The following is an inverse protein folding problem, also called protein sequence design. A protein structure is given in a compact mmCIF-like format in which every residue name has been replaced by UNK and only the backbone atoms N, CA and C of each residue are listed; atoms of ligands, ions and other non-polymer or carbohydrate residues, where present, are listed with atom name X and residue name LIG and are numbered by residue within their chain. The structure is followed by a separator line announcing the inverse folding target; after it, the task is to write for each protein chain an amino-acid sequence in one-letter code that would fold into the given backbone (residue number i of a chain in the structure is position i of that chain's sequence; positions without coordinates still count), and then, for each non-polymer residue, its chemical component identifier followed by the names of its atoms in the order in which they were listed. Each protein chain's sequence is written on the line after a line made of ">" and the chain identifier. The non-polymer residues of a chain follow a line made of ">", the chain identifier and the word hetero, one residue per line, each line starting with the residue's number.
data_IF_143222809146
#
_entry.id   IF_143222809146
#
_cell.length_a   1.000
_cell.length_b   1.000
_cell.length_c   1.000
_cell.angle_alpha   90.00
_cell.angle_beta   90.00
_cell.angle_gamma   90.00
#
_symmetry.space_group_name_H-M   'P 1'
#
loop_
_entity.id
_entity.type
_entity.pdbx_description
1 polymer ?
#
# COMPACT_ATOMS: atom_id res chain seq x y z
N UNK A 1 -9.71 -0.05 -10.50
CA UNK A 1 -9.65 1.25 -9.72
C UNK A 1 -8.80 1.48 -9.26
N UNK A 2 -7.96 2.66 -9.11
CA UNK A 2 -6.70 2.71 -8.57
C UNK A 2 -6.68 4.29 -7.93
N UNK A 3 -6.58 4.07 -6.42
CA UNK A 3 -6.49 5.49 -5.77
C UNK A 3 -5.30 6.31 -5.87
N UNK A 4 -5.29 7.83 -5.65
CA UNK A 4 -4.29 8.20 -5.89
C UNK A 4 -3.94 9.60 -4.97
N UNK A 5 -3.03 9.89 -4.21
CA UNK A 5 -1.65 9.45 -5.21
C UNK A 5 -1.07 8.11 -4.58
N UNK A 6 -0.94 7.11 -5.52
CA UNK A 6 0.10 6.40 -5.08
C UNK A 6 1.12 5.59 -5.91
N UNK A 7 1.89 4.87 -5.87
CA UNK A 7 2.88 3.98 -6.36
C UNK A 7 2.91 4.03 -8.05
N UNK A 8 3.86 4.43 -8.62
CA UNK A 8 3.83 4.86 -9.95
C UNK A 8 3.69 3.50 -10.84
N UNK A 9 3.60 2.25 -10.46
CA UNK A 9 3.49 1.07 -11.08
C UNK A 9 2.32 0.57 -11.18
N UNK A 10 1.46 1.00 -10.63
CA UNK A 10 0.24 0.57 -10.83
C UNK A 10 -0.91 0.89 -11.85
N UNK A 11 -0.67 2.20 -12.52
CA UNK A 11 -1.41 2.58 -14.00
C UNK A 11 -0.36 1.63 -14.98
N UNK A 12 0.98 2.08 -15.27
CA UNK A 12 1.50 1.05 -16.13
C UNK A 12 1.48 -0.34 -16.37
N UNK A 13 0.95 -1.36 -15.00
CA UNK A 13 0.44 -2.30 -14.95
C UNK A 13 -0.44 -2.46 -15.83
N UNK A 14 -1.51 -1.88 -14.46
CA UNK A 14 -3.31 -2.70 -15.64
C UNK A 14 -2.84 -1.99 -16.68
N UNK A 15 -2.36 -1.25 -17.36
CA UNK A 15 -2.49 -0.60 -18.81
C UNK A 15 -1.82 -1.76 -19.58
N UNK A 16 -0.32 -2.63 -19.45
CA UNK A 16 0.23 -3.27 -19.87
C UNK A 16 -0.48 -5.17 -20.03
N UNK A 17 -1.57 -4.96 -18.97
CA UNK A 17 -2.63 -5.86 -18.90
C UNK A 17 -3.57 -5.56 -18.79
N UNK A 18 -3.60 -4.78 -20.31
CA UNK A 18 -5.12 -4.97 -21.42
C UNK A 18 -6.02 -3.91 -20.42
N UNK A 19 -6.03 -3.64 -19.32
CA UNK A 19 -6.95 -2.95 -18.39
C UNK A 19 -7.24 -1.13 -18.31
N UNK A 20 -8.39 -0.77 -18.39
CA UNK A 20 -8.70 0.62 -18.42
C UNK A 20 -8.47 1.29 -16.76
N UNK A 21 -7.10 1.88 -16.77
CA UNK A 21 -7.19 2.24 -15.01
C UNK A 21 -8.09 3.27 -14.86
N UNK A 22 -9.10 3.41 -13.58
CA UNK A 22 -9.72 4.81 -13.29
C UNK A 22 -9.25 5.34 -11.95
N UNK A 23 -9.30 6.43 -11.92
CA UNK A 23 -8.61 7.11 -10.71
C UNK A 23 -9.53 7.52 -9.46
N UNK A 24 -9.17 7.12 -8.45
CA UNK A 24 -9.98 7.56 -7.27
C UNK A 24 -9.46 8.89 -6.56
N UNK A 25 -9.05 10.02 -6.40
CA UNK A 25 -8.63 10.68 -5.56
C UNK A 25 -9.10 10.69 -3.92
N UNK A 26 -7.88 10.18 -3.23
CA UNK A 26 -7.40 10.31 -2.15
C UNK A 26 -7.23 11.67 -1.87
N UNK A 27 -7.80 12.67 -0.85
CA UNK A 27 -7.72 13.71 -0.84
C UNK A 27 -6.87 14.41 0.76
N UNK A 28 -6.42 14.95 0.50
CA UNK A 28 -6.00 15.43 2.16
C UNK A 28 -6.32 16.14 3.52
N UNK A 29 -8.04 15.96 3.08
CA UNK A 29 -8.91 16.73 3.64
C UNK A 29 -9.57 15.46 4.34
N UNK A 30 -9.13 13.91 3.76
CA UNK A 30 -9.90 13.07 4.44
C UNK A 30 -8.26 12.60 4.75
N UNK A 31 -7.28 12.77 4.95
CA UNK A 31 -5.90 11.66 5.67
C UNK A 31 -5.65 11.10 4.31
N UNK A 32 -5.50 11.53 3.04
CA UNK A 32 -5.53 10.82 1.65
C UNK A 32 -6.05 9.02 2.02
N UNK A 33 -7.41 8.66 2.46
CA UNK A 33 -7.79 7.51 2.68
C UNK A 33 -8.76 7.91 1.35
N UNK A 34 -8.77 6.23 0.81
CA UNK A 34 -9.84 5.63 0.06
C UNK A 34 -11.43 5.94 0.78
N UNK A 35 -12.16 7.07 0.63
CA UNK A 35 -13.72 6.87 0.84
C UNK A 35 -14.66 6.14 -0.28
N UNK A 36 -15.49 5.17 1.05
CA UNK A 36 -16.00 4.33 0.33
C UNK A 36 -17.33 4.80 -0.20
N UNK A 37 -17.65 6.16 -0.57
CA UNK A 37 -18.50 6.64 -1.52
C UNK A 37 -17.53 6.79 -2.46
N UNK A 38 -16.51 7.98 -2.79
CA UNK A 38 -15.74 8.01 -4.13
C UNK A 38 -15.48 6.03 -4.75
N UNK A 39 -14.99 5.37 -3.82
CA UNK A 39 -14.66 4.10 -4.47
C UNK A 39 -16.44 3.41 -5.35
N UNK A 40 -17.51 3.63 -4.57
CA UNK A 40 -18.81 3.68 -4.69
C UNK A 40 -19.18 4.02 -6.19
N UNK A 41 -19.28 5.44 -6.51
CA UNK A 41 -19.00 6.06 -7.43
C UNK A 41 -18.11 5.63 -8.66
N UNK A 42 -16.84 5.09 -8.59
CA UNK A 42 -16.52 4.58 -9.62
C UNK A 42 -16.53 3.23 -10.03
N UNK A 43 -17.10 2.40 -9.60
CA UNK A 43 -17.32 0.70 -10.07
C UNK A 43 -18.74 1.15 -10.82
N UNK A 44 -18.13 0.36 -11.94
CA UNK A 44 -18.93 -0.20 -13.42
C UNK A 44 -18.96 -1.40 -13.23
N UNK A 45 -20.17 -2.09 -14.18
CA UNK A 45 -20.06 -3.42 -14.80
C UNK A 45 -18.93 -4.10 -14.75
N UNK A 46 -17.98 -2.86 -15.52
CA UNK A 46 -16.56 -3.05 -16.15
C UNK A 46 -15.30 -3.19 -15.43
N UNK A 47 -15.84 -2.85 -13.77
CA UNK A 47 -15.13 -2.81 -13.26
C UNK A 47 -14.44 -4.72 -12.31
N UNK A 48 -13.11 -4.91 -12.52
CA UNK A 48 -12.80 -6.25 -12.61
C UNK A 48 -12.11 -6.40 -11.30
N UNK A 49 -11.10 -5.33 -10.33
CA UNK A 49 -10.08 -4.83 -9.53
C UNK A 49 -10.07 -3.63 -9.18
N UNK A 50 -10.01 -3.70 -7.74
CA UNK A 50 -9.47 -2.39 -6.96
C UNK A 50 -8.11 -2.70 -6.11
N UNK A 51 -7.27 -1.45 -6.76
CA UNK A 51 -5.76 -1.75 -5.75
C UNK A 51 -6.03 -0.67 -4.65
N UNK A 52 -5.78 -1.52 -3.50
CA UNK A 52 -5.72 -0.71 -2.20
C UNK A 52 -4.53 -0.92 -1.75
N UNK A 53 -3.24 0.38 -1.79
CA UNK A 53 -1.82 0.16 -1.64
C UNK A 53 -2.15 1.09 -0.08
N UNK A 54 -2.02 0.47 0.92
CA UNK A 54 -2.03 1.11 2.12
C UNK A 54 -1.13 -0.16 3.23
N UNK A 55 -0.44 0.51 4.19
CA UNK A 55 0.10 2.11 4.46
C UNK A 55 0.75 2.41 2.74
N UNK A 56 0.23 3.51 2.47
CA UNK A 56 0.26 4.19 1.19
C UNK A 56 2.04 5.29 1.08
N UNK A 57 2.03 4.80 -0.27
CA UNK A 57 3.04 5.14 -0.88
C UNK A 57 2.64 6.22 -1.73
N UNK A 58 2.80 7.59 -1.98
CA UNK A 58 3.54 8.26 -1.01
C UNK A 58 3.01 9.10 0.11
N UNK A 59 1.97 8.96 0.26
CA UNK A 59 1.49 10.05 1.43
C UNK A 59 1.51 9.58 2.91
N UNK A 60 2.02 8.37 3.34
CA UNK A 60 1.78 7.59 4.15
C UNK A 60 0.70 7.50 5.07
N UNK A 61 -0.50 7.57 4.10
CA UNK A 61 -1.97 7.11 4.74
C UNK A 61 -1.97 5.86 5.06
N UNK A 62 -2.90 5.58 5.92
CA UNK A 62 -3.57 4.36 6.51
C UNK A 62 -5.07 4.03 6.51
N UNK A 63 -5.53 2.88 5.92
CA UNK A 63 -7.08 2.65 6.26
C UNK A 63 -7.04 2.13 7.91
N UNK A 64 -8.06 2.78 8.34
CA UNK A 64 -8.25 2.55 10.12
C UNK A 64 -9.66 0.91 9.68
N UNK A 65 -9.98 0.04 10.86
CA UNK A 65 -10.80 -0.97 10.16
C UNK A 65 -12.08 0.04 10.31
N UNK A 66 -12.69 0.89 10.61
CA UNK A 66 -13.48 1.49 10.34
C UNK A 66 -14.37 1.58 8.60
N UNK A 67 -12.80 2.52 8.29
CA UNK A 67 -12.25 2.80 6.84
C UNK A 67 -12.89 1.58 5.85
N UNK A 68 -12.27 0.82 6.04
CA UNK A 68 -12.01 -0.79 5.32
C UNK A 68 -13.41 -2.10 5.36
N UNK A 69 -14.07 -1.64 6.75
CA UNK A 69 -15.72 -1.90 6.95
C UNK A 69 -16.34 -1.38 5.70
N UNK A 70 -16.57 -0.32 5.58
CA UNK A 70 -17.04 0.77 4.83
C UNK A 70 -17.01 0.71 3.32
N UNK A 71 -15.47 0.55 2.84
CA UNK A 71 -15.31 -0.16 2.04
C UNK A 71 -15.68 -1.94 1.53
N UNK A 72 -15.22 -2.80 2.33
CA UNK A 72 -15.89 -4.09 2.06
C UNK A 72 -17.86 -4.03 2.05
N UNK A 73 -18.20 -3.75 2.65
CA UNK A 73 -19.56 -3.35 2.47
C UNK A 73 -20.02 -2.96 0.87
N UNK A 74 -19.28 -1.77 0.23
CA UNK A 74 -19.82 -1.37 -0.92
C UNK A 74 -18.71 -2.68 -2.16
N UNK A 75 -18.29 -3.07 -1.78
CA UNK A 75 -17.82 -4.36 -2.11
C UNK A 75 -18.31 -5.88 -2.44
N UNK A 76 -19.43 -5.66 -1.29
CA UNK A 76 -20.18 -6.49 -1.18
C UNK A 76 -20.67 -7.67 -1.99
N UNK A 77 -21.64 -7.06 -2.93
CA UNK A 77 -22.77 -7.16 -3.76
C UNK A 77 -21.83 -6.96 -5.38
N UNK A 78 -20.76 -7.00 -5.42
CA UNK A 78 -20.16 -6.83 -6.49
C UNK A 78 -18.97 -7.97 -6.51
N UNK A 79 -18.89 -7.89 -8.32
CA UNK A 79 -17.55 -9.35 -8.40
C UNK A 79 -16.44 -8.53 -9.07
N UNK A 80 -15.77 -7.15 -7.65
CA UNK A 80 -14.39 -6.89 -8.21
C UNK A 80 -14.06 -7.41 -6.97
N UNK A 81 -12.67 -7.92 -7.46
CA UNK A 81 -11.60 -8.65 -6.72
C UNK A 81 -10.80 -6.78 -6.10
N UNK A 82 -10.09 -7.26 -4.93
CA UNK A 82 -9.08 -6.79 -4.60
C UNK A 82 -7.58 -7.45 -4.19
N UNK A 83 -6.69 -5.92 -4.82
CA UNK A 83 -5.46 -6.12 -4.79
C UNK A 83 -5.03 -5.23 -4.15
N UNK A 84 -4.58 -6.19 -2.71
CA UNK A 84 -4.13 -5.23 -1.66
C UNK A 84 -2.53 -5.61 -1.17
N UNK A 85 -1.76 -3.90 -1.58
CA UNK A 85 -0.74 -3.99 -1.42
C UNK A 85 -0.15 -3.59 0.21
N UNK A 86 0.27 -4.65 1.43
CA UNK A 86 0.64 -4.35 2.43
C UNK A 86 2.17 -4.67 2.46
N UNK A 87 2.95 -3.97 1.63
CA UNK A 87 4.57 -3.95 1.86
C UNK A 87 4.66 -2.97 3.02
N UNK A 88 4.17 -1.92 3.69
CA UNK A 88 4.29 -1.36 4.93
C UNK A 88 3.80 -1.63 6.13
N UNK A 89 2.77 -2.48 6.42
CA UNK A 89 2.13 -2.77 7.23
C UNK A 89 2.70 -2.77 8.26
N UNK A 90 3.99 -3.16 8.43
CA UNK A 90 4.51 -3.13 9.98
C UNK A 90 5.07 -1.51 10.25
N UNK A 91 5.62 -1.20 9.21
CA UNK A 91 5.70 0.36 9.90
C UNK A 91 4.02 1.53 9.71
N UNK A 92 3.96 0.94 10.83
CA UNK A 92 2.82 1.68 11.12
C UNK A 92 3.10 2.26 12.59
N UNK A 93 2.64 3.40 12.30
CA UNK A 93 3.33 4.66 13.71
C UNK A 93 2.06 4.65 14.33
N UNK A 94 0.33 4.40 14.09
CA UNK A 94 -0.64 4.87 14.81
C UNK A 94 -0.90 3.88 16.11
N UNK A 95 -1.49 4.19 16.85
CA UNK A 95 -2.07 3.63 17.87
C UNK A 95 -2.89 1.90 17.82
N UNK A 96 -3.33 1.74 16.91
CA UNK A 96 -4.03 0.48 16.34
C UNK A 96 -2.59 -0.39 15.43
N UNK A 97 -2.80 -1.50 15.50
CA UNK A 97 -1.86 -2.36 14.61
C UNK A 97 -2.83 -2.32 13.33
N UNK A 98 -1.73 -2.60 12.01
CA UNK A 98 -2.56 -2.63 11.14
C UNK A 98 -3.52 -3.29 10.90
N UNK A 99 -4.42 -3.33 10.12
CA UNK A 99 -5.94 -4.51 9.81
C UNK A 99 -5.59 -4.63 7.97
N UNK A 100 -6.01 -5.63 8.18
CA UNK A 100 -5.95 -6.41 6.59
C UNK A 100 -7.57 -6.52 6.49
N UNK A 101 -7.69 -6.19 4.74
CA UNK A 101 -9.60 -5.67 4.66
C UNK A 101 -9.49 -7.46 4.54
N UNK A 102 -7.92 -8.18 4.09
CA UNK A 102 -8.65 -9.56 3.83
C UNK A 102 -9.22 -10.38 5.14
N UNK A 103 -8.65 -9.97 6.11
CA UNK A 103 -9.46 -10.54 7.31
C UNK A 103 -11.02 -9.62 7.52
N UNK A 104 -11.51 -9.31 6.92
CA UNK A 104 -12.61 -8.82 6.92
C UNK A 104 -14.16 -10.01 6.32
N UNK A 105 -15.20 -9.87 6.90
CA UNK A 105 -15.80 -11.23 6.21
C UNK A 105 -16.12 -10.89 5.40
N UNK A 106 -15.76 -12.41 4.33
CA UNK A 106 -16.05 -12.10 3.41
C UNK A 106 -15.36 -11.49 1.98
N UNK A 107 -14.38 -10.87 2.39
CA UNK A 107 -13.16 -10.45 1.97
C UNK A 107 -11.75 -11.60 1.64
N UNK A 108 -11.99 -12.47 2.38
CA UNK A 108 -10.81 -13.12 1.65
C UNK A 108 -10.79 -13.86 0.18
N UNK A 109 -11.92 -14.31 0.30
CA UNK A 109 -12.74 -14.68 -1.21
C UNK A 109 -12.15 -14.29 -2.83
N UNK A 110 -11.90 -12.71 -2.07
CA UNK A 110 -11.85 -11.81 -3.69
C UNK A 110 -10.52 -10.82 -3.12
N UNK A 111 -9.62 -11.17 -1.90
CA UNK A 111 -8.27 -10.18 -2.11
C UNK A 111 -7.17 -11.12 -2.39
N UNK A 112 -6.62 -10.47 -2.76
CA UNK A 112 -5.35 -11.28 -3.03
C UNK A 112 -4.01 -9.74 -2.53
N UNK A 113 -3.78 -10.40 -1.02
CA UNK A 113 -2.59 -9.77 -0.64
C UNK A 113 -1.19 -9.76 -1.40
N UNK A 114 -0.54 -8.91 -1.10
CA UNK A 114 0.53 -8.79 -1.87
C UNK A 114 1.60 -8.28 -0.16
N UNK A 115 2.71 -8.66 -0.03
CA UNK A 115 3.83 -8.23 0.90
C UNK A 115 5.06 -8.76 0.50
N UNK A 116 5.78 -8.44 1.36
CA UNK A 116 7.16 -9.04 1.23
C UNK A 116 8.50 -8.46 2.61
N UNK A 117 9.43 -8.88 2.10
CA UNK A 117 10.74 -8.73 3.21
C UNK A 117 11.26 -7.16 3.14
N UNK A 118 11.00 -6.85 1.88
CA UNK A 118 11.84 -5.39 1.05
C UNK A 118 12.18 -4.22 2.07
N UNK A 119 11.21 -4.11 3.21
CA UNK A 119 10.60 -2.95 4.02
C UNK A 119 10.63 -3.22 5.43
N UNK A 120 9.36 -4.03 5.58
CA UNK A 120 9.96 -4.67 6.97
C UNK A 120 10.81 -5.21 7.70
N UNK A 121 11.83 -5.77 6.93
CA UNK A 121 12.74 -7.05 7.45
C UNK A 121 14.25 -5.91 6.80
N UNK A 122 14.24 -4.97 5.77
CA UNK A 122 15.13 -4.18 5.48
C UNK A 122 15.51 -4.88 4.20
N UNK A 123 15.36 -5.93 3.87
CA UNK A 123 15.88 -6.79 2.63
C UNK A 123 15.51 -6.48 1.23
N UNK A 124 15.73 -5.12 1.01
CA UNK A 124 14.96 -4.39 -0.30
C UNK A 124 15.91 -5.11 -1.73
N UNK A 125 16.87 -5.24 -1.43
CA UNK A 125 17.88 -5.90 -2.17
C UNK A 125 18.25 -7.16 -2.45
N UNK A 126 17.37 -8.42 -1.59
CA UNK A 126 16.94 -9.45 -1.29
C UNK A 126 16.08 -9.77 -2.89
N UNK A 127 15.08 -9.19 -2.94
CA UNK A 127 14.25 -9.60 -3.79
C UNK A 127 13.27 -10.23 -4.06
N UNK A 128 12.57 -10.78 -2.68
CA UNK A 128 11.89 -11.03 -2.05
C UNK A 128 10.55 -10.62 -1.25
N UNK A 129 9.22 -11.79 -1.60
CA UNK A 129 8.22 -10.64 -1.31
C UNK A 129 6.99 -12.37 -1.99
N UNK A 130 5.56 -11.91 -1.40
CA UNK A 130 4.66 -13.27 -1.87
C UNK A 130 3.63 -12.26 -2.17
N UNK A 131 2.71 -13.58 -2.39
CA UNK A 131 0.96 -13.16 -2.18
C UNK A 131 0.27 -14.54 -1.77
N UNK A 132 -0.77 -13.80 -0.91
CA UNK A 132 -1.79 -15.22 -0.31
C UNK A 132 -2.81 -14.56 -1.30
N UNK A 133 -3.86 -15.51 -1.47
CA UNK A 133 -5.25 -15.03 -1.70
C UNK A 133 -5.89 -16.83 -2.08
N UNK A 134 -7.01 -16.42 -3.27
CA UNK A 134 -8.01 -17.42 -3.41
C UNK A 134 -7.12 -18.45 -3.97
N UNK A 135 -7.25 -19.85 -3.84
CA UNK A 135 -6.30 -20.60 -4.71
C UNK A 135 -5.98 -20.75 -6.20
N UNK A 136 -7.90 -20.64 -6.94
CA UNK A 136 -7.77 -20.86 -8.52
C UNK A 136 -6.92 -19.43 -9.04
N UNK A 137 -6.40 -18.26 -8.11
CA UNK A 137 -6.26 -17.35 -8.61
C UNK A 137 -4.77 -17.28 -8.28
N UNK A 138 -4.36 -18.00 -7.58
CA UNK A 138 -3.08 -17.71 -6.49
C UNK A 138 -2.78 -18.79 -7.98
N UNK A 139 -2.79 -20.51 -8.24
CA UNK A 139 -2.59 -21.12 -9.39
C UNK A 139 -1.86 -20.41 -10.64
N UNK A 140 -2.65 -19.38 -11.07
CA UNK A 140 -2.28 -18.86 -12.27
C UNK A 140 -1.34 -17.85 -12.05
N UNK A 141 -1.45 -17.22 -11.32
CA UNK A 141 -0.20 -16.15 -10.74
C UNK A 141 1.16 -17.04 -11.08
N UNK A 142 1.12 -18.52 -9.94
CA UNK A 142 1.96 -18.96 -9.99
C UNK A 142 2.66 -20.13 -11.24
N UNK A 143 1.52 -20.12 -12.55
CA UNK A 143 2.31 -20.74 -13.61
C UNK A 143 2.79 -19.47 -14.15
N UNK A 144 2.33 -18.06 -14.33
CA UNK A 144 2.73 -16.84 -15.25
C UNK A 144 4.18 -16.74 -14.22
N UNK A 145 4.24 -16.79 -12.85
CA UNK A 145 5.57 -16.21 -12.55
C UNK A 145 5.86 -17.46 -12.93
N UNK A 146 6.19 -18.69 -12.65
CA UNK A 146 6.95 -19.54 -13.36
C UNK A 146 7.65 -19.25 -14.81
N UNK A 147 6.97 -18.50 -15.67
CA UNK A 147 7.21 -18.63 -16.94
C UNK A 147 8.12 -17.41 -17.58
N UNK A 148 8.21 -16.27 -16.46
CA UNK A 148 8.25 -15.20 -16.18
C UNK A 148 9.95 -15.06 -15.65
N UNK A 149 9.97 -15.41 -14.64
CA UNK A 149 11.04 -15.39 -13.33
C UNK A 149 11.81 -17.01 -13.16
N UNK A 150 10.91 -17.98 -13.03
CA UNK A 150 11.07 -19.26 -12.63
C UNK A 150 10.46 -19.50 -10.99
N UNK A 151 11.97 -19.00 -10.22
CA UNK A 151 11.46 -18.50 -8.71
C UNK A 151 12.38 -17.63 -7.98
N UNK A 152 12.08 -16.88 -7.24
CA UNK A 152 12.67 -16.01 -6.81
C UNK A 152 14.17 -16.61 -5.60
N UNK A 153 15.21 -15.63 -5.36
CA UNK A 153 16.49 -16.17 -5.49
C UNK A 153 16.49 -17.11 -4.05
N UNK A 154 17.12 -18.20 -4.61
CA UNK A 154 16.89 -19.55 -3.13
C UNK A 154 17.87 -19.09 -1.98
N UNK A 155 18.91 -18.18 -1.98
CA UNK A 155 19.62 -17.63 -0.83
C UNK A 155 18.50 -16.12 -0.27
N UNK A 156 17.52 -15.99 -0.36
CA UNK A 156 16.69 -14.92 -0.19
C UNK A 156 15.55 -15.37 0.34
N UNK A 157 15.10 -16.69 0.11
CA UNK A 157 14.15 -17.66 0.63
C UNK A 157 14.68 -18.38 2.03
N UNK A 158 15.72 -18.67 2.13
CA UNK A 158 16.56 -19.61 3.35
C UNK A 158 16.74 -18.00 4.29
N UNK A 159 17.35 -17.08 3.72
CA UNK A 159 17.46 -15.56 4.54
C UNK A 159 15.81 -14.98 5.27
N UNK A 160 15.16 -15.33 4.18
CA UNK A 160 13.20 -14.85 5.02
C UNK A 160 13.45 -16.16 5.74
N UNK A 161 13.62 -17.65 5.75
CA UNK A 161 13.82 -18.24 7.58
C UNK A 161 13.93 -17.67 8.79
N UNK A 162 14.96 -17.24 8.65
CA UNK A 162 15.78 -16.36 9.41
C UNK A 162 15.08 -14.88 9.90
N UNK A 163 14.50 -14.41 8.52
CA UNK A 163 13.99 -13.47 9.29
C UNK A 163 12.42 -13.51 9.88
N UNK A 164 11.67 -13.91 9.37
CA UNK A 164 10.55 -14.36 10.28
C UNK A 164 10.68 -15.29 11.80
N UNK A 165 11.82 -15.76 11.53
CA UNK A 165 11.78 -16.64 13.12
C UNK A 165 12.41 -15.78 14.28
N UNK A 166 13.34 -14.78 13.85
CA UNK A 166 14.23 -13.85 14.95
C UNK A 166 14.88 -12.76 14.38
N UNK A 167 13.60 -12.19 13.75
CA UNK A 167 14.31 -10.52 13.38
C UNK A 167 13.07 -9.88 13.88
N UNK A 168 11.67 -9.92 14.57
CA UNK A 168 10.52 -9.52 14.69
C UNK A 168 11.42 -8.15 15.85
N UNK A 169 12.31 -8.03 17.12
CA UNK A 169 12.44 -6.97 17.53
C UNK A 169 13.57 -6.04 16.63
N UNK A 170 14.06 -6.84 15.60
CA UNK A 170 14.53 -5.79 14.84
C UNK A 170 13.42 -4.76 13.99
N UNK A 171 12.70 -5.44 13.68
CA UNK A 171 11.11 -4.44 13.06
C UNK A 171 10.92 -3.76 13.97
N UNK A 172 10.83 -3.58 15.14
CA UNK A 172 10.02 -2.83 16.09
C UNK A 172 11.44 -1.74 16.36
N UNK A 173 12.19 -2.02 16.46
CA UNK A 173 13.72 -1.13 16.50
C UNK A 173 13.87 -0.23 15.44
N UNK A 174 13.61 -0.82 14.35
CA UNK A 174 13.41 0.24 12.97
C UNK A 174 12.52 0.83 12.83
N UNK A 175 11.07 0.43 13.49
CA UNK A 175 10.23 1.30 13.42
C UNK A 175 10.14 2.51 14.10
N UNK A 176 10.29 2.42 15.27
CA UNK A 176 10.76 3.27 16.54
C UNK A 176 12.16 4.22 15.98
N UNK A 177 12.74 4.22 14.92
CA UNK A 177 13.34 4.91 14.79
C UNK A 177 12.78 5.81 13.39
N UNK A 178 12.19 4.80 12.52
CA UNK A 178 11.45 5.61 11.35
C UNK A 178 10.77 6.63 12.24
N UNK A 179 9.82 6.53 12.81
CA UNK A 179 8.66 7.04 14.46
C UNK A 179 9.76 8.41 14.01
N UNK A 180 10.77 8.27 14.98
CA UNK A 180 11.60 9.48 15.42
C UNK A 180 11.53 10.34 14.15
N UNK A 181 12.54 9.81 13.11
CA UNK A 181 12.39 10.63 11.84
C UNK A 181 11.55 11.62 10.96
N UNK A 182 10.36 10.47 11.50
CA UNK A 182 8.77 11.24 10.83
C UNK A 182 8.80 12.41 11.23
N UNK A 183 8.68 12.11 12.57
CA UNK A 183 8.79 13.74 13.63
C UNK A 183 8.76 14.89 13.49
N UNK A 184 10.66 14.34 12.87
CA UNK A 184 11.55 15.24 12.72
C UNK A 184 11.19 16.27 11.44
N UNK A 185 10.61 15.49 10.71
CA UNK A 185 10.75 15.72 9.11
C UNK A 185 8.96 16.61 8.94
N UNK A 186 8.49 16.44 9.45
CA UNK A 186 7.35 16.51 9.53
C UNK A 186 7.14 17.92 10.04
N UNK A 187 7.51 18.00 11.46
CA UNK A 187 8.03 19.38 11.93
C UNK A 187 8.61 20.29 11.28
N UNK A 188 9.21 19.99 11.09
CA UNK A 188 10.51 20.73 9.69
C UNK A 188 9.73 21.20 8.61
N UNK A 189 9.30 20.57 8.05
CA UNK A 189 7.90 21.26 6.59
C UNK A 189 7.00 22.18 7.49
N UNK A 190 6.82 21.81 8.41
CA UNK A 190 5.71 22.54 9.22
C UNK A 190 5.99 23.72 9.55
N UNK A 191 7.57 23.87 10.12
CA UNK A 191 7.98 25.28 10.43
C UNK A 191 8.72 26.06 9.74
N UNK A 192 9.08 25.27 8.15
CA UNK A 192 8.95 26.09 7.26
C UNK A 192 8.18 26.87 6.28
N UNK A 193 6.88 26.75 6.73
CA UNK A 193 5.42 26.93 6.29
C UNK A 193 5.03 26.00 4.92
N UNK A 194 5.69 24.92 5.05
CA UNK A 194 5.19 23.62 4.18
C UNK A 194 4.18 22.84 4.68
N UNK A 195 2.93 23.14 4.45
CA UNK A 195 2.10 22.16 5.14
C UNK A 195 2.06 20.84 4.96
N UNK A 196 2.19 19.69 5.99
CA UNK A 196 2.68 18.31 6.02
C UNK A 196 1.86 17.43 6.59
N UNK A 197 0.82 16.67 5.88
CA UNK A 197 0.19 15.58 6.13
C UNK A 197 1.16 14.73 7.39
N UNK A 198 0.85 14.43 8.37
CA UNK A 198 1.41 13.37 9.29
C UNK A 198 1.06 12.30 9.16
N UNK A 199 1.77 11.38 8.49
CA UNK A 199 1.56 10.34 8.05
C UNK A 199 1.77 9.04 8.88
N UNK A 200 0.60 8.05 9.36
CA UNK A 200 0.65 7.35 10.17
C UNK A 200 1.23 5.83 9.72
N UNK A 201 1.76 5.50 8.21
CA UNK A 201 2.42 4.52 8.00
C UNK A 201 3.85 4.65 6.98
N UNK A 202 4.28 3.71 6.58
CA UNK A 202 5.47 4.14 5.49
C UNK A 202 6.09 4.29 6.60
N UNK A 203 7.68 5.22 5.29
CA UNK A 203 8.75 6.07 5.55
C UNK A 203 8.50 7.04 4.61
N UNK A 204 6.80 7.95 4.19
CA UNK A 204 7.67 9.03 3.58
C UNK A 204 6.95 10.71 4.12
N UNK A 205 7.33 11.45 3.95
CA UNK A 205 6.51 12.63 4.23
C UNK A 205 5.95 13.23 2.67
N UNK A 206 4.54 13.93 2.65
CA UNK A 206 4.24 14.60 1.55
C UNK A 206 4.04 15.90 1.75
N UNK A 207 4.72 16.96 1.93
CA UNK A 207 4.75 18.25 1.91
C UNK A 207 3.42 18.94 0.93
N UNK A 208 2.71 19.49 0.93
CA UNK A 208 2.05 20.51 0.23
C UNK A 208 2.62 22.31 0.07
N UNK A 209 3.14 21.73 -1.16
CA UNK A 209 4.34 23.25 -1.92
C UNK A 209 3.04 24.12 -2.61
N UNK A 210 1.72 24.25 -2.41
CA UNK A 210 1.30 25.35 -2.68
C UNK A 210 1.50 26.96 -2.45
N UNK A 211 2.07 27.08 -1.30
CA UNK A 211 2.28 28.13 -0.71
C UNK A 211 3.53 28.99 -1.26
N UNK A 212 4.51 27.62 -2.77
CA UNK A 212 5.26 28.60 -2.72
C UNK A 212 5.25 29.00 -4.26
N UNK A 213 4.08 28.83 -4.55
CA UNK A 213 3.49 28.94 -6.19
C UNK A 213 4.45 28.32 -7.03
N UNK A 214 5.25 27.38 -7.28
CA UNK A 214 5.75 26.28 -7.52
C UNK A 214 5.42 24.70 -8.22
N UNK A 215 5.22 24.09 -9.53
CA UNK A 215 4.97 23.08 -9.88
C UNK A 215 6.10 22.04 -8.82
N UNK A 216 5.49 20.74 -8.59
CA UNK A 216 6.13 19.70 -8.28
C UNK A 216 7.65 19.47 -8.84
N UNK A 217 7.33 19.54 -9.97
CA UNK A 217 8.88 19.69 -11.24
C UNK A 217 9.67 20.49 -10.73
N UNK A 218 8.96 21.98 -10.33
CA UNK A 218 10.36 23.00 -9.57
C UNK A 218 10.67 22.95 -9.30
N UNK A 219 9.56 22.67 -7.90
CA UNK A 219 10.49 22.45 -6.52
C UNK A 219 11.22 21.67 -6.38
N UNK A 220 11.17 20.43 -7.15
CA UNK A 220 11.97 19.00 -7.22
C UNK A 220 13.43 19.12 -7.65
N UNK A 221 13.66 20.56 -8.72
CA UNK A 221 15.26 20.68 -9.44
C UNK A 221 15.85 21.80 -8.59
#
# INVERSE_FOLDING_TARGET
>A
IIPEPCFVCYEPITTLSGGVPVHVACRQEDEFRLRADALKAAITPRTKLVIMPFPNNPTGAVMEREDLEAVAEVLRDTNVMVLLDEIYAELNYGLRPHVSIASLPGMAERTIVVNGFSKSYAMTGWRLGYACGPEPIIKIMTKIHQSAIMSAPTTSQYAAITALRDCDGEIDRMRDEYNMRRRLVVRSFNDMGLTCFEPRGAFYAFPCIKSTGMTSQEFCT
#
